data_IF_204057891271
#
_entry.id   IF_204057891271
#
_cell.length_a   1.000
_cell.length_b   1.000
_cell.length_c   1.000
_cell.angle_alpha   90.00
_cell.angle_beta   90.00
_cell.angle_gamma   90.00
#
_symmetry.space_group_name_H-M   'P 1'
#
loop_
_entity.id
_entity.type
_entity.pdbx_description
1 polymer ?
#
# COMPACT_ATOMS: atom_id res chain seq x y z
N UNK A 1 15.69 -18.36 6.38
CA UNK A 1 14.84 -19.54 7.30
C UNK A 1 13.78 -18.48 7.88
N UNK A 2 12.69 -19.21 8.06
CA UNK A 2 11.18 -18.35 8.68
C UNK A 2 11.59 -18.26 9.94
N UNK A 3 10.84 -17.19 10.43
CA UNK A 3 11.33 -16.40 11.48
C UNK A 3 10.45 -17.41 12.76
N UNK A 4 11.39 -17.41 14.02
CA UNK A 4 10.98 -18.31 14.98
C UNK A 4 10.10 -17.40 15.96
N UNK A 5 8.95 -17.87 16.33
CA UNK A 5 8.18 -16.98 16.60
C UNK A 5 8.06 -16.73 18.26
N UNK A 6 8.44 -15.78 18.91
CA UNK A 6 8.98 -16.02 20.33
C UNK A 6 8.13 -16.30 21.32
N UNK A 7 8.14 -16.51 22.74
CA UNK A 7 7.28 -16.97 23.77
C UNK A 7 6.87 -15.97 24.38
N UNK A 8 7.36 -14.66 24.35
CA UNK A 8 6.69 -13.25 24.47
C UNK A 8 5.82 -13.30 23.42
N UNK A 9 6.36 -13.03 22.13
CA UNK A 9 5.25 -12.68 21.07
C UNK A 9 4.03 -13.60 21.22
N UNK A 10 4.00 -14.81 21.29
CA UNK A 10 2.62 -15.96 21.80
C UNK A 10 2.34 -15.04 22.79
N UNK A 11 2.63 -14.88 23.74
CA UNK A 11 1.91 -14.40 25.13
C UNK A 11 1.15 -13.37 24.49
N UNK A 12 1.74 -12.23 23.94
CA UNK A 12 0.97 -11.06 23.50
C UNK A 12 0.19 -11.44 22.65
N UNK A 13 -0.14 -11.93 22.08
CA UNK A 13 -0.93 -12.68 20.73
C UNK A 13 -2.19 -13.33 21.58
N UNK A 14 -1.87 -14.00 22.30
CA UNK A 14 -2.74 -15.00 23.02
C UNK A 14 -3.64 -13.98 24.23
N UNK A 15 -2.84 -12.68 24.67
CA UNK A 15 -3.69 -11.84 25.49
C UNK A 15 -4.65 -11.03 24.69
N UNK A 16 -4.30 -10.41 23.05
CA UNK A 16 -5.06 -9.77 22.58
C UNK A 16 -6.50 -10.96 21.91
N UNK A 17 -6.15 -12.25 21.51
CA UNK A 17 -7.04 -13.15 21.15
C UNK A 17 -7.89 -13.09 22.43
N UNK A 18 -7.81 -13.25 23.80
CA UNK A 18 -8.71 -13.34 25.15
C UNK A 18 -9.40 -12.21 24.77
N UNK A 19 -8.89 -10.74 24.43
CA UNK A 19 -10.23 -9.54 24.18
C UNK A 19 -10.75 -10.03 23.46
N UNK A 20 -10.48 -10.20 22.02
CA UNK A 20 -11.33 -10.79 20.93
C UNK A 20 -12.39 -11.61 21.18
N UNK A 21 -12.34 -12.74 21.87
CA UNK A 21 -12.97 -13.81 22.57
C UNK A 21 -14.12 -13.58 22.84
N UNK A 22 -13.66 -12.31 24.10
CA UNK A 22 -14.93 -11.90 25.16
C UNK A 22 -15.90 -11.01 24.09
N UNK A 23 -15.37 -10.46 22.77
CA UNK A 23 -16.07 -10.21 21.91
C UNK A 23 -17.22 -10.66 21.27
N UNK A 24 -16.35 -11.65 20.34
CA UNK A 24 -16.81 -12.86 19.13
C UNK A 24 -15.49 -13.43 19.19
N UNK A 25 -15.81 -15.24 19.38
CA UNK A 25 -14.57 -16.05 19.43
C UNK A 25 -14.52 -15.95 17.99
N UNK A 26 -14.84 -15.43 16.86
CA UNK A 26 -14.28 -15.98 15.40
C UNK A 26 -13.24 -14.29 15.31
N UNK A 27 -13.59 -13.62 15.89
CA UNK A 27 -12.63 -12.49 15.30
C UNK A 27 -10.94 -13.55 16.66
N UNK A 28 -11.17 -14.06 17.51
CA UNK A 28 -9.92 -14.88 18.09
C UNK A 28 -9.37 -15.43 17.10
N UNK A 29 -10.05 -16.26 16.61
CA UNK A 29 -9.51 -17.85 15.89
C UNK A 29 -9.34 -16.94 14.11
N UNK A 30 -9.91 -16.32 13.72
CA UNK A 30 -9.07 -15.73 12.18
C UNK A 30 -8.01 -14.38 12.65
N UNK A 31 -7.87 -13.96 13.85
CA UNK A 31 -6.45 -13.18 14.31
C UNK A 31 -5.80 -13.85 14.72
N UNK A 32 -5.92 -15.40 15.08
CA UNK A 32 -4.35 -16.30 15.31
C UNK A 32 -4.20 -16.69 13.99
N UNK A 33 -4.75 -16.97 13.19
CA UNK A 33 -4.63 -17.54 12.14
C UNK A 33 -3.49 -16.97 11.30
N UNK A 34 -4.12 -15.57 10.83
CA UNK A 34 -3.51 -14.19 10.17
C UNK A 34 -2.21 -13.99 10.75
N UNK A 35 -2.13 -13.51 12.35
CA UNK A 35 -1.22 -12.76 13.11
C UNK A 35 -0.01 -13.40 12.61
N UNK A 36 0.12 -14.92 12.80
CA UNK A 36 0.93 -15.83 12.51
C UNK A 36 1.22 -16.89 11.48
N UNK A 37 0.26 -16.63 10.43
CA UNK A 37 0.98 -16.94 9.52
C UNK A 37 1.78 -16.57 8.43
N UNK A 38 1.45 -15.29 8.80
CA UNK A 38 2.45 -14.01 7.98
C UNK A 38 3.94 -14.46 8.42
N UNK A 39 4.02 -14.01 9.97
CA UNK A 39 5.45 -14.13 10.64
C UNK A 39 6.19 -15.49 10.02
N UNK A 40 5.46 -16.81 10.45
CA UNK A 40 5.71 -18.45 10.11
C UNK A 40 5.64 -18.31 8.87
N UNK A 41 5.25 -17.85 7.78
CA UNK A 41 5.19 -18.20 5.95
C UNK A 41 6.00 -17.58 5.64
N UNK A 42 6.18 -16.40 5.42
CA UNK A 42 6.01 -15.00 4.05
C UNK A 42 7.29 -14.31 4.70
N UNK A 43 7.49 -14.34 5.88
CA UNK A 43 8.86 -13.61 6.55
C UNK A 43 9.97 -14.75 6.69
N UNK A 44 11.22 -14.52 5.56
CA UNK A 44 12.20 -14.64 5.68
C UNK A 44 13.62 -13.72 6.43
N UNK A 45 14.39 -13.89 7.12
CA UNK A 45 15.07 -13.51 7.90
C UNK A 45 16.60 -14.03 7.05
N UNK A 46 17.66 -13.23 6.77
CA UNK A 46 18.77 -13.66 5.41
C UNK A 46 19.78 -13.59 5.87
N UNK A 47 20.98 -14.36 5.61
CA UNK A 47 22.12 -14.21 6.12
C UNK A 47 22.58 -12.70 6.35
N UNK A 48 22.70 -11.87 5.47
CA UNK A 48 23.24 -10.51 5.29
C UNK A 48 22.26 -9.81 6.59
N UNK A 49 21.48 -10.05 7.14
CA UNK A 49 20.84 -9.28 8.41
C UNK A 49 19.75 -8.83 7.54
N UNK A 50 19.53 -8.85 6.43
CA UNK A 50 18.55 -8.13 5.99
C UNK A 50 16.91 -9.06 6.18
N UNK A 51 15.98 -8.60 5.58
CA UNK A 51 14.26 -9.61 5.42
C UNK A 51 13.76 -9.27 4.14
N UNK A 52 13.26 -10.77 3.69
CA UNK A 52 12.75 -11.28 2.35
C UNK A 52 10.90 -11.22 3.04
N UNK A 53 10.31 -10.80 1.96
CA UNK A 53 8.69 -11.43 2.84
C UNK A 53 7.94 -11.22 1.42
N UNK A 54 7.82 -12.39 1.51
CA UNK A 54 6.55 -12.62 -0.15
C UNK A 54 5.30 -12.52 0.15
N UNK A 55 4.58 -11.92 -0.79
CA UNK A 55 2.95 -11.65 -0.88
C UNK A 55 2.11 -12.91 -0.08
N UNK A 56 2.28 -14.18 -0.10
CA UNK A 56 1.73 -15.28 0.29
C UNK A 56 2.12 -16.56 -1.20
N UNK A 57 1.51 -16.96 -1.49
CA UNK A 57 1.65 -17.55 -2.85
C UNK A 57 2.26 -17.28 -3.91
N UNK A 58 2.87 -15.99 -4.18
CA UNK A 58 3.82 -15.39 -5.12
C UNK A 58 5.37 -15.37 -4.38
N UNK A 59 5.98 -16.09 -4.85
CA UNK A 59 7.50 -16.26 -4.19
C UNK A 59 8.16 -14.88 -5.07
N UNK A 60 7.37 -13.87 -4.76
CA UNK A 60 7.86 -12.12 -4.66
C UNK A 60 8.13 -11.35 -4.10
N UNK A 61 8.62 -10.29 -3.41
CA UNK A 61 8.56 -9.32 -2.81
C UNK A 61 8.42 -8.04 -3.63
N UNK A 62 6.55 -7.59 -3.42
CA UNK A 62 6.26 -6.09 -4.09
C UNK A 62 7.16 -5.12 -2.39
N UNK A 63 7.34 -3.69 -2.69
CA UNK A 63 7.82 -3.06 -2.31
C UNK A 63 6.62 -2.78 -1.06
N UNK A 64 5.18 -2.42 -1.81
CA UNK A 64 3.96 -2.07 -1.01
C UNK A 64 3.44 -3.03 -0.19
N UNK A 65 3.44 -4.80 -0.64
CA UNK A 65 2.73 -5.86 0.17
C UNK A 65 3.75 -5.50 1.21
N UNK A 66 4.55 -5.94 0.97
CA UNK A 66 5.73 -5.95 2.26
C UNK A 66 5.69 -4.96 3.47
N UNK A 67 5.29 -4.07 3.13
CA UNK A 67 5.47 -2.90 4.45
C UNK A 67 4.36 -3.29 4.93
N UNK A 68 3.03 -3.21 4.16
CA UNK A 68 1.81 -3.83 5.43
C UNK A 68 1.30 -4.73 5.86
N UNK A 69 2.33 -5.81 4.70
CA UNK A 69 1.95 -6.84 6.14
C UNK A 69 3.31 -6.98 7.34
N UNK A 70 3.91 -6.21 7.40
CA UNK A 70 4.85 -6.25 8.68
C UNK A 70 4.37 -4.99 9.38
N UNK A 71 3.03 -4.32 8.91
CA UNK A 71 2.92 -2.80 9.46
C UNK A 71 1.88 -3.10 11.05
N UNK A 72 1.07 -4.03 11.11
CA UNK A 72 0.89 -4.47 12.35
C UNK A 72 1.82 -5.04 13.39
N UNK A 73 3.03 -5.23 13.21
CA UNK A 73 3.75 -5.81 14.15
C UNK A 73 4.54 -4.50 14.94
N UNK A 74 4.32 -2.91 14.09
CA UNK A 74 5.21 -1.95 15.10
C UNK A 74 4.87 -1.43 16.34
N UNK A 75 3.90 -1.65 16.68
CA UNK A 75 3.17 -2.15 17.60
C UNK A 75 3.77 -2.51 19.15
N UNK A 76 4.89 -3.57 18.90
CA UNK A 76 5.86 -4.05 19.00
C UNK A 76 6.82 -3.90 19.48
N UNK A 77 7.79 -3.13 17.75
CA UNK A 77 9.04 -2.86 17.64
C UNK A 77 9.68 -2.08 18.77
N UNK A 78 9.33 -1.32 19.92
CA UNK A 78 9.99 -1.12 20.83
C UNK A 78 10.04 -2.39 22.46
N UNK A 79 9.30 -2.59 22.36
CA UNK A 79 9.96 -3.62 23.26
C UNK A 79 10.28 -5.50 22.89
N UNK A 80 10.06 -5.64 21.94
CA UNK A 80 10.31 -6.94 20.94
C UNK A 80 11.84 -6.82 20.08
N UNK A 81 12.93 -6.89 20.52
CA UNK A 81 14.01 -6.77 20.15
C UNK A 81 14.19 -7.58 18.35
N UNK A 82 13.28 -8.97 18.58
CA UNK A 82 13.12 -9.77 17.12
C UNK A 82 12.71 -9.45 16.64
N UNK A 83 11.41 -8.60 16.51
CA UNK A 83 10.51 -7.93 15.74
C UNK A 83 10.75 -6.38 15.01
N UNK A 84 12.08 -5.40 16.03
CA UNK A 84 12.59 -4.41 15.45
C UNK A 84 13.33 -4.82 14.73
N UNK A 85 14.25 -6.00 14.68
CA UNK A 85 15.61 -6.22 13.60
C UNK A 85 15.16 -6.80 12.24
N UNK A 86 13.68 -7.74 12.51
CA UNK A 86 12.94 -8.37 11.38
C UNK A 86 13.28 -6.70 10.14
N UNK A 87 11.98 -6.02 10.88
CA UNK A 87 11.23 -4.72 10.37
C UNK A 87 12.77 -3.83 9.42
N UNK A 88 13.68 -3.89 10.35
CA UNK A 88 14.81 -3.16 10.37
C UNK A 88 15.42 -3.57 8.82
N UNK A 89 15.60 -4.91 8.88
CA UNK A 89 16.14 -5.95 7.85
C UNK A 89 15.43 -5.70 6.81
N UNK A 90 13.95 -5.29 6.68
CA UNK A 90 13.02 -5.25 5.62
C UNK A 90 13.65 -4.21 4.90
N UNK A 91 13.46 -2.84 5.91
CA UNK A 91 13.92 -1.71 5.47
C UNK A 91 14.77 -1.64 5.07
N UNK A 92 15.98 -1.98 5.09
CA UNK A 92 17.19 -2.70 4.61
C UNK A 92 17.39 -3.16 2.84
N UNK A 93 16.22 -3.85 2.66
CA UNK A 93 16.05 -4.78 1.80
C UNK A 93 15.49 -4.20 0.91
N UNK A 94 13.88 -3.52 1.17
CA UNK A 94 13.55 -2.55 0.20
C UNK A 94 14.60 -1.16 -0.34
N UNK A 95 15.18 -0.24 0.28
CA UNK A 95 15.93 0.34 -0.10
C UNK A 95 17.26 0.16 -1.45
N UNK A 96 17.83 -1.40 -0.46
CA UNK A 96 18.45 -2.03 -1.42
C UNK A 96 17.98 -2.40 -2.47
N UNK A 97 16.91 -2.70 -2.84
CA UNK A 97 15.87 -2.49 -4.21
C UNK A 97 15.58 -1.58 -4.76
N UNK A 98 15.27 -0.44 -4.61
CA UNK A 98 15.40 0.56 -4.95
C UNK A 98 16.11 1.53 -5.72
N UNK A 99 17.61 0.36 -4.70
CA UNK A 99 18.74 1.16 -5.56
C UNK A 99 19.49 0.24 -6.47
N UNK A 100 18.65 -0.74 -6.78
CA UNK A 100 18.85 -1.57 -8.41
C UNK A 100 18.06 -1.26 -8.96
N UNK A 101 16.87 -0.92 -8.95
CA UNK A 101 16.13 -0.45 -9.95
C UNK A 101 14.44 0.10 -9.13
N UNK A 102 14.82 1.56 -8.83
CA UNK A 102 13.36 2.47 -8.59
C UNK A 102 12.19 2.43 -9.16
N UNK A 103 12.19 1.81 -10.56
CA UNK A 103 10.89 1.62 -11.30
C UNK A 103 10.54 0.45 -11.02
N UNK A 104 10.90 -0.78 -10.59
CA UNK A 104 10.36 -2.12 -10.14
C UNK A 104 9.33 -1.77 -9.12
N UNK A 105 8.34 -3.18 -8.90
CA UNK A 105 7.19 -3.10 -8.10
C UNK A 105 7.65 -3.85 -7.26
N UNK A 106 8.24 -4.95 -7.71
CA UNK A 106 8.02 -6.72 -7.18
C UNK A 106 10.02 -7.31 -7.49
N UNK A 107 10.29 -8.05 -6.41
CA UNK A 107 11.57 -8.22 -6.26
C UNK A 107 12.07 -10.17 -6.46
N UNK A 108 12.66 -10.57 -7.07
CA UNK A 108 13.26 -11.96 -6.45
C UNK A 108 14.05 -11.61 -5.57
N UNK A 109 14.13 -12.87 -4.07
CA UNK A 109 15.17 -12.46 -3.62
C UNK A 109 16.58 -12.91 -3.86
N UNK A 110 17.00 -13.29 -4.74
CA UNK A 110 18.27 -12.82 -5.47
C UNK A 110 18.32 -13.12 -6.43
N UNK A 111 19.33 -12.94 -7.41
CA UNK A 111 18.98 -12.61 -8.82
C UNK A 111 19.59 -13.64 -9.70
N UNK A 112 17.83 -14.32 -9.64
CA UNK A 112 17.78 -15.86 -10.85
C UNK A 112 17.04 -15.68 -11.52
N UNK A 113 16.43 -14.61 -12.31
CA UNK A 113 15.79 -13.62 -13.33
C UNK A 113 14.50 -14.52 -13.73
N UNK A 114 13.98 -14.89 -12.76
CA UNK A 114 12.57 -15.28 -12.57
C UNK A 114 11.48 -14.34 -12.25
N UNK A 115 9.91 -14.35 -12.73
CA UNK A 115 9.20 -13.08 -12.92
C UNK A 115 8.02 -13.49 -13.75
N UNK A 116 7.44 -12.39 -14.13
CA UNK A 116 6.27 -11.72 -15.27
C UNK A 116 7.05 -11.13 -16.63
N UNK A 117 8.47 -11.31 -15.97
CA UNK A 117 9.13 -10.86 -17.69
C UNK A 117 9.38 -11.41 -19.00
N UNK A 118 8.74 -12.73 -18.92
CA UNK A 118 9.02 -12.93 -19.91
C UNK A 118 8.49 -12.39 -21.37
N UNK A 119 7.39 -11.70 -21.42
CA UNK A 119 6.57 -10.99 -22.51
C UNK A 119 6.86 -9.63 -22.30
N UNK A 120 7.35 -9.34 -21.52
CA UNK A 120 7.87 -7.58 -20.63
C UNK A 120 9.01 -6.63 -21.30
N UNK A 121 8.42 -5.90 -22.41
CA UNK A 121 9.22 -5.08 -22.69
C UNK A 121 9.67 -3.70 -21.87
N UNK A 122 10.85 -3.64 -21.31
CA UNK A 122 11.31 -3.26 -20.51
C UNK A 122 12.83 -3.02 -20.19
N UNK A 123 13.23 -2.28 -18.96
CA UNK A 123 14.39 -2.74 -18.58
C UNK A 123 14.60 -3.68 -17.47
N UNK A 124 15.02 -5.12 -17.71
CA UNK A 124 14.74 -5.74 -16.86
C UNK A 124 16.50 -6.47 -16.50
N UNK A 125 16.69 -6.87 -15.52
CA UNK A 125 17.59 -7.70 -14.64
C UNK A 125 16.97 -8.85 -13.55
N UNK A 126 17.98 -9.29 -13.55
CA UNK A 126 17.80 -10.97 -12.76
C UNK A 126 17.27 -11.04 -11.36
N UNK A 127 17.26 -9.44 -10.42
CA UNK A 127 16.58 -9.56 -9.66
C UNK A 127 15.07 -8.74 -9.79
N UNK A 128 14.74 -8.33 -11.28
CA UNK A 128 13.42 -8.07 -11.27
C UNK A 128 12.55 -9.11 -10.98
N UNK A 129 11.45 -9.38 -10.71
CA UNK A 129 10.02 -9.91 -10.76
C UNK A 129 9.52 -9.18 -11.49
N UNK A 130 9.02 -7.87 -11.49
CA UNK A 130 7.94 -7.03 -12.61
C UNK A 130 7.91 -5.55 -12.06
N UNK A 131 8.50 -5.22 -12.94
CA UNK A 131 9.02 -3.63 -13.73
C UNK A 131 7.43 -2.64 -13.93
N UNK A 132 6.65 -2.56 -13.21
CA UNK A 132 5.34 -2.02 -13.15
C UNK A 132 5.79 -0.79 -11.96
N UNK A 133 5.77 0.60 -12.53
CA UNK A 133 6.33 1.89 -12.12
C UNK A 133 5.00 2.59 -11.18
N UNK A 134 5.14 2.32 -10.68
CA UNK A 134 3.82 2.66 -8.95
C UNK A 134 4.74 3.45 -8.01
N UNK A 135 3.89 4.67 -7.55
CA UNK A 135 4.45 5.36 -7.11
C UNK A 135 4.48 5.02 -5.06
N UNK A 136 3.34 4.36 -4.71
CA UNK A 136 3.04 4.07 -3.91
C UNK A 136 4.10 2.72 -3.56
N UNK A 137 4.64 2.26 -4.29
CA UNK A 137 5.66 1.10 -4.26
C UNK A 137 6.94 1.95 -3.20
N UNK A 138 6.89 2.88 -3.89
CA UNK A 138 8.66 3.50 -3.02
C UNK A 138 7.82 4.62 -2.07
N UNK A 139 6.57 5.09 -1.70
CA UNK A 139 6.26 5.79 -0.30
C UNK A 139 5.74 4.86 0.70
N UNK A 140 5.60 3.61 0.06
CA UNK A 140 5.43 2.46 1.60
C UNK A 140 7.04 2.42 1.74
N UNK A 141 8.32 2.58 1.25
CA UNK A 141 9.33 2.03 1.73
C UNK A 141 9.91 3.38 2.71
N UNK A 142 9.59 4.40 2.26
CA UNK A 142 9.78 5.86 3.18
C UNK A 142 9.16 5.69 4.35
N UNK A 143 7.73 5.03 4.42
CA UNK A 143 6.72 4.82 5.25
C UNK A 143 7.15 4.33 6.85
N UNK A 144 7.50 2.64 5.70
CA UNK A 144 7.91 1.95 6.97
C UNK A 144 9.17 2.03 7.96
N UNK A 145 10.62 2.93 6.95
CA UNK A 145 11.43 3.92 7.60
C UNK A 145 10.87 4.81 8.60
N UNK A 146 10.18 5.28 8.45
CA UNK A 146 9.57 6.56 9.65
C UNK A 146 9.06 6.27 10.59
N UNK A 147 7.88 5.17 10.33
CA UNK A 147 7.43 4.39 11.35
C UNK A 147 7.75 3.29 12.22
N UNK A 148 8.99 2.60 11.60
CA UNK A 148 9.94 2.27 12.32
C UNK A 148 10.17 3.14 13.88
N UNK A 149 11.05 4.32 13.04
CA UNK A 149 11.45 4.91 13.99
C UNK A 149 10.74 6.05 14.97
N UNK A 150 9.35 5.90 15.16
CA UNK A 150 8.36 6.87 15.31
C UNK A 150 7.90 5.52 16.79
N UNK A 151 8.00 4.47 16.04
CA UNK A 151 7.08 3.12 17.24
C UNK A 151 8.33 2.62 18.51
N UNK A 152 9.68 2.49 17.72
CA UNK A 152 10.72 1.80 18.44
C UNK A 152 11.47 2.99 18.80
N UNK A 153 11.36 4.43 18.88
CA UNK A 153 12.24 5.64 19.54
C UNK A 153 13.70 5.16 18.86
N UNK A 154 14.09 4.21 17.82
CA UNK A 154 15.50 4.24 17.55
C UNK A 154 16.00 4.43 16.00
N UNK A 155 16.78 4.55 15.75
CA UNK A 155 17.61 5.34 14.29
C UNK A 155 18.93 4.76 13.91
N UNK A 156 19.18 3.48 14.21
CA UNK A 156 20.07 2.43 13.93
C UNK A 156 19.75 1.97 12.23
N UNK A 157 18.33 2.01 12.14
CA UNK A 157 17.89 1.42 10.50
C UNK A 157 18.18 2.00 9.96
N UNK A 158 17.99 3.55 9.96
CA UNK A 158 18.50 4.89 9.40
C UNK A 158 19.95 4.89 8.22
N UNK A 159 20.49 4.10 7.83
CA UNK A 159 21.54 3.24 7.17
C UNK A 159 21.99 4.50 5.97
N UNK A 160 23.44 4.48 5.24
CA UNK A 160 23.69 4.91 4.37
C UNK A 160 22.70 4.75 2.88
N UNK A 161 22.46 2.97 2.91
CA UNK A 161 21.86 2.60 1.77
C UNK A 161 20.31 3.10 1.92
N UNK A 162 19.83 3.66 3.27
CA UNK A 162 18.43 4.34 3.25
C UNK A 162 18.82 5.38 2.78
N UNK A 163 19.56 6.14 3.19
CA UNK A 163 20.63 7.86 2.65
C UNK A 163 19.76 7.88 1.49
N UNK A 164 20.59 6.79 0.80
CA UNK A 164 21.02 7.05 -0.62
C UNK A 164 19.88 6.50 -1.71
N UNK A 165 19.15 5.54 -1.07
CA UNK A 165 17.77 5.34 -2.02
C UNK A 165 16.39 6.32 -1.34
N UNK A 166 16.28 7.28 -0.58
CA UNK A 166 15.92 8.30 -0.37
C UNK A 166 16.12 9.65 -1.84
N UNK A 167 17.61 9.63 -1.50
CA UNK A 167 18.02 10.76 -2.68
C UNK A 167 17.27 10.18 -4.38
N UNK A 168 17.70 8.83 -4.14
CA UNK A 168 16.63 7.82 -5.42
C UNK A 168 15.64 8.28 -5.76
N UNK A 169 14.73 8.32 -4.61
CA UNK A 169 13.37 8.37 -4.64
C UNK A 169 12.82 9.71 -4.67
N UNK A 170 13.84 10.81 -4.56
CA UNK A 170 13.24 12.37 -4.73
C UNK A 170 13.72 12.42 -6.31
N UNK A 171 15.13 11.96 -6.56
CA UNK A 171 15.51 12.91 -8.13
C UNK A 171 14.27 11.60 -9.38
N UNK A 172 13.79 10.62 -8.57
CA UNK A 172 12.77 9.84 -9.93
C UNK A 172 11.15 11.14 -9.57
N UNK A 173 10.73 11.07 -8.50
CA UNK A 173 9.58 11.71 -8.50
C UNK A 173 9.89 13.20 -9.34
N UNK A 174 11.24 13.45 -8.52
CA UNK A 174 10.85 14.78 -9.46
C UNK A 174 11.29 14.36 -11.45
N UNK A 175 11.83 13.65 -12.00
CA UNK A 175 11.97 13.26 -12.91
C UNK A 175 10.64 12.86 -13.46
N UNK A 176 9.96 12.28 -13.13
CA UNK A 176 8.56 11.88 -13.09
C UNK A 176 7.21 12.72 -13.24
N UNK A 177 7.76 13.87 -12.69
CA UNK A 177 6.85 15.70 -12.92
C UNK A 177 6.71 16.09 -14.22
N UNK A 178 7.64 15.46 -15.09
CA UNK A 178 7.83 15.52 -16.54
C UNK A 178 8.06 14.14 -17.24
N UNK A 179 7.26 13.73 -17.12
CA UNK A 179 7.76 12.25 -17.63
C UNK A 179 7.58 12.27 -19.11
N UNK A 180 7.12 13.09 -19.83
CA UNK A 180 6.74 13.19 -21.18
C UNK A 180 7.96 13.61 -21.99
N UNK A 181 8.69 14.83 -21.27
CA UNK A 181 10.27 15.27 -21.34
C UNK A 181 11.58 14.60 -21.09
N UNK A 182 11.11 14.05 -19.61
CA UNK A 182 11.90 13.64 -18.86
C UNK A 182 12.62 11.92 -18.66
N UNK A 183 11.51 11.45 -18.39
CA UNK A 183 11.41 9.94 -18.04
C UNK A 183 11.81 9.34 -18.92
N UNK A 184 13.07 7.92 -18.87
CA UNK A 184 13.56 7.05 -19.49
C UNK A 184 12.28 5.88 -19.49
N UNK A 185 11.41 5.76 -18.65
CA UNK A 185 10.59 4.54 -18.52
C UNK A 185 9.64 4.32 -19.15
N UNK A 186 9.48 3.43 -19.54
CA UNK A 186 8.68 2.64 -20.27
C UNK A 186 8.15 1.10 -19.98
N UNK A 187 7.00 1.06 -20.47
CA UNK A 187 6.79 -0.50 -19.93
C UNK A 187 5.62 -0.90 -20.75
N UNK A 188 5.64 -1.95 -21.80
CA UNK A 188 5.37 -2.96 -22.49
C UNK A 188 5.13 -4.47 -22.59
N UNK A 189 3.98 -5.34 -22.25
CA UNK A 189 3.74 -6.56 -21.81
C UNK A 189 2.78 -7.04 -23.33
N UNK A 190 3.02 -7.82 -23.95
CA UNK A 190 2.80 -8.36 -25.00
C UNK A 190 1.63 -9.58 -24.19
N UNK A 191 0.07 -9.07 -24.23
CA UNK A 191 -1.13 -9.56 -23.51
C UNK A 191 -2.18 -8.76 -23.88
N UNK A 192 -3.70 -9.78 -24.28
CA UNK A 192 -4.62 -9.36 -24.15
C UNK A 192 -5.61 -9.26 -23.55
N UNK A 193 -4.82 -8.13 -21.92
CA UNK A 193 -5.65 -7.46 -21.26
C UNK A 193 -4.46 -6.45 -20.96
N UNK A 194 -5.41 -5.06 -21.73
CA UNK A 194 -5.07 -3.73 -21.81
C UNK A 194 -4.62 -3.11 -20.37
N UNK A 195 -4.77 -3.85 -19.52
CA UNK A 195 -4.89 -3.29 -17.78
C UNK A 195 -3.20 -3.46 -17.38
N UNK A 196 -2.78 -4.56 -18.35
CA UNK A 196 -1.19 -5.06 -17.57
C UNK A 196 -0.31 -4.23 -18.63
N UNK A 197 -0.73 -3.21 -19.85
CA UNK A 197 0.03 -3.02 -20.48
C UNK A 197 0.30 -1.23 -20.67
N UNK A 198 1.41 -0.65 -20.89
CA UNK A 198 1.06 1.36 -21.16
C UNK A 198 0.60 0.99 -22.74
N UNK A 199 -0.15 2.15 -23.00
CA UNK A 199 0.10 2.75 -24.32
C UNK A 199 0.86 3.33 -25.04
N UNK A 200 1.01 3.99 -25.74
CA UNK A 200 1.94 4.50 -26.99
C UNK A 200 3.74 4.16 -26.77
N UNK A 201 3.66 3.05 -26.97
CA UNK A 201 4.79 2.57 -26.70
C UNK A 201 5.44 2.55 -25.44
N UNK A 202 4.61 2.00 -24.64
CA UNK A 202 4.93 1.95 -23.34
C UNK A 202 4.90 3.30 -22.34
N UNK A 203 4.86 4.73 -23.10
CA UNK A 203 4.99 5.81 -22.44
C UNK A 203 3.71 5.79 -21.65
N UNK A 204 2.49 5.68 -21.49
CA UNK A 204 1.57 5.74 -21.15
C UNK A 204 0.71 7.14 -21.99
N UNK A 205 -0.75 7.20 -21.29
CA UNK A 205 -1.37 8.20 -22.11
C UNK A 205 -0.94 9.67 -22.04
N UNK A 206 -1.10 10.80 -23.39
CA UNK A 206 -0.40 11.69 -22.98
C UNK A 206 -0.82 12.90 -21.86
N UNK A 207 -0.42 13.50 -21.10
CA UNK A 207 -0.27 14.53 -19.58
C UNK A 207 -0.16 15.68 -19.98
N UNK A 208 -0.80 16.08 -19.20
CA UNK A 208 -0.33 17.57 -19.08
C UNK A 208 0.29 18.30 -17.83
N UNK A 209 1.57 19.22 -17.58
CA UNK A 209 2.66 19.16 -16.46
C UNK A 209 1.17 20.02 -15.41
N UNK A 210 1.46 19.13 -13.85
CA UNK A 210 0.74 18.94 -12.50
C UNK A 210 1.28 19.93 -11.75
N UNK A 211 2.56 19.45 -11.43
CA UNK A 211 3.31 19.36 -10.23
C UNK A 211 3.24 18.28 -9.60
N UNK A 212 2.54 17.25 -9.59
CA UNK A 212 2.20 15.51 -9.18
C UNK A 212 3.26 14.89 -9.88
N UNK A 213 3.53 14.24 -9.17
CA UNK A 213 4.50 13.15 -10.12
C UNK A 213 3.74 11.92 -10.63
N UNK A 214 4.08 11.42 -11.66
CA UNK A 214 3.28 10.45 -12.96
C UNK A 214 3.65 9.20 -12.49
N UNK A 215 2.41 7.99 -12.91
CA UNK A 215 2.45 6.85 -12.42
C UNK A 215 1.91 5.98 -13.18
N UNK A 216 2.96 4.65 -13.73
CA UNK A 216 2.63 4.24 -14.75
C UNK A 216 1.41 3.08 -14.39
N UNK A 217 1.12 2.38 -13.30
CA UNK A 217 0.30 1.49 -12.39
C UNK A 217 -0.48 2.41 -11.37
N UNK A 218 -1.37 1.49 -10.87
CA UNK A 218 -2.00 1.54 -9.61
C UNK A 218 -1.42 0.45 -8.82
N UNK A 219 -2.10 0.46 -7.65
CA UNK A 219 -1.41 -0.31 -6.30
C UNK A 219 -1.86 -1.80 -6.84
N UNK A 220 -3.02 -2.45 -7.38
CA UNK A 220 -3.71 -3.08 -7.68
C UNK A 220 -2.80 -3.63 -9.14
N UNK A 221 -1.97 -2.71 -9.44
CA UNK A 221 -0.49 -3.37 -10.72
C UNK A 221 -1.76 -3.00 -11.84
N UNK A 222 -2.35 -2.61 -11.95
CA UNK A 222 -3.69 -1.99 -13.27
C UNK A 222 -2.67 -0.84 -13.95
N UNK A 223 -2.84 -0.87 -15.06
CA UNK A 223 -2.05 0.73 -15.52
C UNK A 223 -3.14 1.97 -15.41
N UNK A 224 -2.70 2.85 -15.37
CA UNK A 224 -3.24 4.14 -14.60
C UNK A 224 -4.00 4.85 -16.31
N UNK A 225 -5.30 5.04 -16.22
CA UNK A 225 -5.87 5.77 -17.11
C UNK A 225 -5.11 7.08 -17.61
N UNK A 226 -5.16 8.03 -16.63
CA UNK A 226 -4.93 9.07 -16.84
C UNK A 226 -3.47 9.64 -16.14
N UNK A 227 -3.13 8.75 -15.19
CA UNK A 227 -1.46 9.07 -14.91
C UNK A 227 -1.35 9.97 -13.83
N UNK A 228 -1.62 11.01 -13.39
CA UNK A 228 -1.85 11.25 -12.07
C UNK A 228 -2.41 10.70 -11.00
N UNK A 229 -2.33 9.38 -10.72
CA UNK A 229 -2.77 8.86 -9.20
C UNK A 229 -2.99 9.67 -7.87
N UNK A 230 -4.21 10.32 -8.12
CA UNK A 230 -4.25 11.21 -7.14
C UNK A 230 -4.01 11.14 -5.67
N UNK A 231 -4.34 9.32 -4.96
CA UNK A 231 -4.18 9.15 -3.73
C UNK A 231 -3.05 8.42 -3.78
N UNK A 232 -1.99 8.07 -4.53
CA UNK A 232 -0.21 7.71 -4.16
C UNK A 232 0.33 9.01 -4.45
N UNK A 233 -0.09 10.63 -5.06
CA UNK A 233 0.34 11.89 -5.20
C UNK A 233 0.13 11.91 -3.55
N UNK A 234 -1.28 12.25 -2.96
CA UNK A 234 -1.46 12.72 -1.74
C UNK A 234 -0.48 11.63 -0.76
N UNK A 235 -0.42 10.21 -0.72
CA UNK A 235 0.36 9.43 0.06
C UNK A 235 2.08 9.89 -0.41
N UNK A 236 2.45 10.31 -1.33
CA UNK A 236 3.77 10.83 -1.89
C UNK A 236 4.20 12.09 -0.57
N UNK A 237 3.17 12.96 -0.80
CA UNK A 237 3.15 14.02 -0.50
C UNK A 237 3.37 14.07 1.04
N UNK A 238 2.59 13.16 2.05
CA UNK A 238 2.95 12.85 3.29
C UNK A 238 4.44 12.42 3.47
N UNK A 239 4.72 10.98 2.74
CA UNK A 239 5.83 10.43 3.40
C UNK A 239 7.15 11.58 2.98
N UNK A 240 6.83 12.51 2.22
CA UNK A 240 7.69 13.44 1.53
C UNK A 240 8.24 14.83 2.79
N UNK A 241 7.02 14.52 3.52
CA UNK A 241 6.94 15.60 5.42
C UNK A 241 7.92 14.32 6.03
N UNK A 242 8.27 13.02 5.90
CA UNK A 242 8.61 12.46 6.87
C UNK A 242 10.10 12.33 6.13
N UNK A 243 10.58 12.53 5.29
CA UNK A 243 11.74 12.56 4.50
C UNK A 243 12.41 14.08 5.57
N UNK A 244 11.74 14.94 5.58
CA UNK A 244 12.28 16.44 6.56
C UNK A 244 12.57 15.69 7.63
N UNK A 245 11.87 15.62 8.76
CA UNK A 245 11.82 14.78 9.69
C UNK A 245 13.02 13.64 10.04
N UNK A 246 13.10 12.90 9.09
CA UNK A 246 14.47 11.97 8.96
C UNK A 246 15.92 12.31 8.75
N UNK A 247 15.50 13.52 7.94
CA UNK A 247 16.78 14.22 7.24
C UNK A 247 18.29 14.66 8.44
N UNK A 248 17.88 14.88 9.71
CA UNK A 248 19.01 14.94 10.92
C UNK A 248 19.18 13.62 11.20
N UNK A 249 19.03 12.27 11.12
CA UNK A 249 19.43 11.26 11.24
C UNK A 249 20.28 11.00 10.21
N UNK A 250 19.87 10.95 8.88
CA UNK A 250 20.37 10.35 7.63
C UNK A 250 21.74 11.29 7.28
N UNK A 251 22.00 12.54 7.69
CA UNK A 251 22.80 13.03 7.47
C UNK A 251 22.46 13.82 5.75
N UNK A 252 20.86 14.17 5.50
CA UNK A 252 20.69 14.80 4.54
C UNK A 252 21.36 15.90 4.22
N UNK A 253 21.80 16.62 3.34
CA UNK A 253 22.54 18.10 2.47
C UNK A 253 20.98 19.09 2.67
N UNK A 254 21.39 20.21 3.18
CA UNK A 254 20.69 21.12 2.60
C UNK A 254 19.52 21.25 1.31
N UNK A 255 20.48 21.09 0.24
CA UNK A 255 19.63 21.10 -1.26
C UNK A 255 18.89 19.66 -1.14
N UNK A 256 18.98 18.01 -0.36
CA UNK A 256 17.95 16.98 -0.31
C UNK A 256 16.75 17.66 0.28
N UNK A 257 17.15 17.92 1.33
CA UNK A 257 15.97 18.60 2.13
C UNK A 257 15.07 19.47 1.31
N UNK A 258 15.46 20.32 0.52
CA UNK A 258 14.63 21.48 0.39
C UNK A 258 14.35 21.03 -1.31
N UNK A 259 14.68 19.87 -1.48
CA UNK A 259 14.51 19.65 -2.95
C UNK A 259 12.81 18.25 -2.41
N UNK A 260 12.75 17.65 -0.74
CA UNK A 260 11.79 16.89 -0.66
C UNK A 260 11.08 17.80 -0.47
N UNK A 261 10.86 19.51 0.75
CA UNK A 261 10.21 20.07 0.63
C UNK A 261 9.70 20.71 -0.65
N UNK A 262 10.46 21.31 -1.55
CA UNK A 262 9.55 21.67 -2.99
C UNK A 262 8.61 20.68 -3.59
N UNK A 263 8.97 19.26 -3.89
CA UNK A 263 8.12 18.46 -4.44
C UNK A 263 6.85 18.59 -3.41
N UNK A 264 6.99 18.32 -1.98
CA UNK A 264 5.82 18.39 -1.08
C UNK A 264 4.97 19.30 -1.93
N UNK A 265 5.36 20.24 -1.57
CA UNK A 265 4.61 21.74 -2.37
C UNK A 265 3.86 21.99 -3.65
N UNK A 266 4.68 21.44 -4.41
CA UNK A 266 4.23 21.24 -5.86
C UNK A 266 3.23 19.96 -6.20
N UNK A 267 3.54 19.34 -5.09
CA UNK A 267 2.64 17.93 -5.28
C UNK A 267 1.44 18.44 -4.56
N UNK A 268 1.74 19.16 -3.72
CA UNK A 268 0.04 19.50 -3.02
C UNK A 268 -0.65 20.77 -3.69
N UNK A 269 -0.11 21.65 -4.08
CA UNK A 269 -0.60 22.36 -5.24
C UNK A 269 -1.25 21.82 -6.39
N UNK A 270 -0.67 20.69 -6.93
CA UNK A 270 -1.24 19.84 -8.50
C UNK A 270 -2.28 19.57 -8.01
N UNK A 271 -2.55 18.65 -6.63
CA UNK A 271 -3.81 17.96 -5.82
C UNK A 271 -4.74 19.20 -6.06
N UNK A 272 -4.49 20.24 -5.26
CA UNK A 272 -5.92 21.23 -5.17
C UNK A 272 -6.13 21.36 -6.28
N UNK A 273 -5.25 22.15 -7.16
CA UNK A 273 -5.69 22.81 -8.56
C UNK A 273 -6.82 21.94 -9.85
N UNK A 274 -5.68 20.30 -9.66
CA UNK A 274 -6.38 19.44 -10.01
C UNK A 274 -6.99 18.29 -10.14
N UNK A 275 -6.84 17.85 -8.64
CA UNK A 275 -7.26 16.57 -7.95
C UNK A 275 -8.63 16.73 -7.31
N UNK A 276 -8.75 17.94 -7.17
CA UNK A 276 -10.83 17.90 -6.59
C UNK A 276 -11.61 18.64 -7.55
N UNK A 277 -12.60 17.99 -7.69
CA UNK A 277 -13.06 17.76 -8.85
C UNK A 277 -14.77 17.88 -8.07
N UNK A 278 -15.97 17.76 -8.66
CA UNK A 278 -17.39 17.93 -8.20
C UNK A 278 -18.01 15.97 -8.66
N UNK A 279 -18.67 15.83 -7.67
CA UNK A 279 -19.66 14.61 -7.99
C UNK A 279 -20.87 14.93 -8.78
N UNK A 280 -21.85 14.03 -8.69
CA UNK A 280 -23.20 14.37 -9.52
C UNK A 280 -23.92 15.17 -8.62
N UNK A 281 -23.72 15.17 -7.31
CA UNK A 281 -24.38 16.06 -6.35
C UNK A 281 -23.51 17.86 -6.30
N UNK A 282 -22.87 17.73 -7.16
CA UNK A 282 -21.98 19.22 -7.05
C UNK A 282 -20.81 19.49 -5.93
N UNK A 283 -20.43 18.10 -5.15
CA UNK A 283 -20.19 18.22 -4.05
C UNK A 283 -18.51 18.13 -4.52
N UNK A 284 -17.46 19.21 -3.61
CA UNK A 284 -16.70 18.88 -3.78
C UNK A 284 -15.69 17.52 -3.45
N UNK A 285 -15.12 16.62 -4.15
CA UNK A 285 -14.12 15.21 -4.08
C UNK A 285 -13.32 15.20 -4.39
N UNK A 286 -12.29 14.30 -3.84
CA UNK A 286 -11.16 13.67 -4.68
C UNK A 286 -11.39 13.10 -5.80
N UNK A 287 -10.75 13.27 -7.26
CA UNK A 287 -10.74 12.84 -8.28
C UNK A 287 -9.74 11.43 -7.66
N UNK A 288 -9.73 9.98 -8.82
CA UNK A 288 -8.92 8.70 -8.27
C UNK A 288 -7.91 9.45 -9.77
N UNK A 289 -7.61 9.37 -10.90
CA UNK A 289 -7.19 10.04 -11.80
C UNK A 289 -7.11 11.08 -12.34
N UNK A 290 -6.26 12.19 -12.53
CA UNK A 290 -6.40 13.07 -13.44
C UNK A 290 -4.69 12.97 -14.24
N UNK A 291 -5.74 13.71 -15.91
CA UNK A 291 -4.28 14.13 -17.22
C UNK A 291 -4.16 15.63 -16.84
N UNK A 292 -4.18 16.43 -15.82
CA UNK A 292 -3.52 17.73 -16.43
C UNK A 292 -4.38 18.53 -17.96
N UNK A 293 -4.94 17.58 -18.59
CA UNK A 293 -5.42 18.51 -19.82
C UNK A 293 -7.16 18.60 -19.91
N UNK A 294 -7.49 17.97 -18.41
CA UNK A 294 -9.09 18.60 -18.04
C UNK A 294 -9.92 17.03 -17.98
N UNK A 295 -9.03 15.94 -18.12
CA UNK A 295 -9.84 15.02 -17.68
C UNK A 295 -9.90 14.44 -16.24
N UNK A 296 -10.66 13.77 -15.43
CA UNK A 296 -10.62 13.12 -14.60
C UNK A 296 -11.45 11.66 -13.82
N UNK A 297 -11.47 11.35 -13.41
CA UNK A 297 -11.92 9.64 -13.05
C UNK A 297 -12.33 10.05 -11.84
N UNK A 298 -13.86 9.65 -11.46
CA UNK A 298 -14.44 9.46 -10.41
C UNK A 298 -14.42 7.59 -10.19
N UNK A 299 -13.98 7.20 -8.86
CA UNK A 299 -13.89 5.45 -9.19
C UNK A 299 -12.82 5.62 -7.47
N UNK A 300 -12.72 4.41 -7.33
CA UNK A 300 -12.10 4.33 -6.20
C UNK A 300 -11.53 2.19 -6.33
N UNK A 301 -10.63 2.04 -5.39
CA UNK A 301 -9.61 0.51 -6.25
C UNK A 301 -9.90 0.17 -4.76
N UNK A 302 -10.13 -1.15 -4.68
CA UNK A 302 -10.00 -2.18 -3.11
C UNK A 302 -8.75 -2.03 -2.47
N UNK A 303 -7.61 -1.53 -3.47
CA UNK A 303 -5.88 -1.22 -3.34
C UNK A 303 -5.47 -0.04 -2.53
N UNK A 304 -4.89 -0.01 -1.76
CA UNK A 304 -4.15 0.76 -0.65
C UNK A 304 -3.05 1.40 -1.34
N UNK A 305 -2.28 2.34 -1.64
CA UNK A 305 -3.23 3.73 -1.51
C UNK A 305 -4.58 4.16 -2.37
N UNK A 306 -5.71 4.02 -1.82
CA UNK A 306 -7.38 4.62 -2.37
C UNK A 306 -7.36 6.05 -1.84
N UNK A 307 -8.66 6.84 -2.39
CA UNK A 307 -9.28 7.42 -2.26
C UNK A 307 -9.95 7.34 -0.43
N UNK A 308 -10.20 5.78 -0.12
CA UNK A 308 -10.78 5.69 1.16
C UNK A 308 -9.50 5.69 2.57
N UNK A 309 -8.37 5.56 2.00
CA UNK A 309 -7.66 5.37 2.64
C UNK A 309 -7.09 6.56 3.63
N UNK A 310 -7.03 7.65 2.60
CA UNK A 310 -6.67 9.04 3.10
C UNK A 310 -6.30 9.51 4.92
N UNK A 311 -6.93 9.16 5.40
CA UNK A 311 -7.18 9.25 6.76
C UNK A 311 -6.43 8.05 7.49
N UNK A 312 -5.95 7.27 7.19
CA UNK A 312 -5.39 6.25 7.23
C UNK A 312 -3.67 6.03 6.97
N UNK A 313 -3.29 6.84 5.50
CA UNK A 313 -2.17 7.75 5.34
C UNK A 313 -1.75 8.74 5.98
N UNK A 314 -2.70 9.23 6.47
CA UNK A 314 -2.22 10.48 7.52
C UNK A 314 -2.36 11.98 6.68
N UNK A 315 -2.99 11.94 5.17
CA UNK A 315 -3.38 13.03 4.62
C UNK A 315 -4.30 13.87 4.66
N UNK A 316 -5.36 13.67 5.69
CA UNK A 316 -6.27 14.45 6.38
C UNK A 316 -7.15 13.61 7.27
N UNK A 317 -7.84 14.05 8.22
CA UNK A 317 -8.94 14.03 9.04
C UNK A 317 -9.73 13.38 8.54
N UNK A 318 -10.35 12.30 9.32
CA UNK A 318 -11.90 12.03 8.92
C UNK A 318 -12.94 12.64 8.60
N UNK A 319 -13.06 13.77 9.54
CA UNK A 319 -13.91 14.78 9.23
C UNK A 319 -13.36 16.19 8.43
N UNK A 320 -12.42 16.01 7.44
CA UNK A 320 -12.29 16.75 6.21
C UNK A 320 -13.30 17.18 5.23
N UNK A 321 -14.08 17.96 5.03
CA UNK A 321 -15.52 17.96 4.03
C UNK A 321 -15.13 17.21 2.54
N UNK A 322 -14.03 17.51 2.24
CA UNK A 322 -13.75 16.81 0.45
C UNK A 322 -13.28 15.53 0.94
N UNK A 323 -13.26 14.86 2.07
CA UNK A 323 -12.61 13.41 2.27
C UNK A 323 -14.13 12.87 2.77
N UNK A 324 -14.88 13.30 3.55
CA UNK A 324 -16.36 12.99 3.85
C UNK A 324 -17.22 12.85 2.67
N UNK A 325 -16.68 13.98 2.10
CA UNK A 325 -17.87 13.90 -0.10
C UNK A 325 -17.50 12.88 -0.26
N UNK A 326 -16.06 12.75 -0.58
CA UNK A 326 -15.09 11.23 -1.97
C UNK A 326 -15.68 10.07 -0.72
N UNK A 327 -15.26 9.86 0.73
CA UNK A 327 -15.81 8.66 1.25
C UNK A 327 -17.44 8.06 0.52
N UNK A 328 -18.47 9.01 0.72
CA UNK A 328 -19.74 9.10 0.55
C UNK A 328 -20.12 8.47 -1.26
N UNK A 329 -19.02 9.47 -1.87
CA UNK A 329 -19.26 9.23 -3.43
C UNK A 329 -18.57 7.68 -4.09
N UNK A 330 -17.62 7.34 -2.97
CA UNK A 330 -16.46 6.18 -3.78
C UNK A 330 -17.33 4.65 -3.32
N UNK A 331 -18.09 4.90 -1.97
CA UNK A 331 -18.84 3.99 -1.23
C UNK A 331 -20.06 3.85 -1.78
N UNK A 332 -20.65 4.26 -2.78
CA UNK A 332 -22.18 4.12 -3.80
C UNK A 332 -21.63 3.90 -5.30
N UNK A 333 -22.98 4.05 -5.70
CA UNK A 333 -23.09 3.76 -7.49
C UNK A 333 -22.32 4.45 -8.21
N UNK A 334 -21.59 5.80 -7.74
CA UNK A 334 -20.96 6.27 -8.59
C UNK A 334 -19.64 5.91 -9.07
N UNK A 335 -19.32 5.12 -8.08
CA UNK A 335 -18.24 3.95 -8.60
C UNK A 335 -18.31 2.93 -8.75
N UNK A 336 -17.89 2.77 -9.94
CA UNK A 336 -18.29 1.76 -10.73
C UNK A 336 -17.64 0.54 -10.32
N UNK A 337 -16.64 0.51 -9.37
CA UNK A 337 -16.03 -0.65 -8.75
C UNK A 337 -16.60 -1.07 -6.86
N UNK A 338 -17.84 -0.31 -6.90
CA UNK A 338 -18.46 -0.17 -5.82
C UNK A 338 -19.48 -1.42 -6.01
N UNK A 339 -19.42 -2.79 -5.29
CA UNK A 339 -20.44 -3.72 -5.76
C UNK A 339 -21.14 -3.93 -4.24
N UNK A 340 -22.56 -4.29 -4.70
CA UNK A 340 -23.51 -4.88 -3.23
C UNK A 340 -24.26 -5.94 -3.92
N UNK A 341 -23.89 -6.72 -2.68
CA UNK A 341 -24.69 -8.30 -2.64
C UNK A 341 -25.61 -8.62 -1.51
N UNK A 342 -25.45 -9.80 -1.66
CA UNK A 342 -26.54 -10.24 -0.12
C UNK A 342 -25.41 -10.60 0.85
N UNK A 343 -24.55 -10.74 0.51
CA UNK A 343 -23.55 -10.91 1.80
C UNK A 343 -22.62 -10.01 2.31
N UNK A 344 -22.62 -9.19 1.34
CA UNK A 344 -21.34 -8.00 1.89
C UNK A 344 -21.68 -6.70 0.30
N UNK A 345 -21.08 -5.64 0.57
CA UNK A 345 -20.96 -4.50 -0.26
C UNK A 345 -19.93 -4.13 0.11
N UNK A 346 -19.16 -3.34 -0.56
CA UNK A 346 -17.91 -2.67 -0.50
C UNK A 346 -16.50 -2.65 -2.41
N UNK A 347 -15.70 -2.07 -2.11
CA UNK A 347 -14.69 -1.67 -3.25
C UNK A 347 -14.42 -3.03 -3.76
N UNK A 348 -14.58 -3.14 -5.15
CA UNK A 348 -13.82 -3.73 -6.09
C UNK A 348 -12.90 -2.97 -6.72
N UNK A 349 -12.29 -3.88 -7.78
CA UNK A 349 -11.12 -3.16 -8.58
C UNK A 349 -11.13 -3.79 -10.16
N UNK A 350 -10.53 -2.69 -10.84
CA UNK A 350 -10.28 -3.13 -12.05
C UNK A 350 -9.86 -4.86 -12.45
N UNK A 351 -8.76 -5.03 -11.46
CA UNK A 351 -7.92 -6.26 -11.16
C UNK A 351 -8.73 -7.56 -11.45
N UNK A 352 -9.68 -7.24 -10.63
CA UNK A 352 -10.56 -8.90 -10.35
C UNK A 352 -11.60 -8.42 -11.31
N UNK A 353 -12.80 -10.31 -11.13
CA UNK A 353 -14.23 -9.88 -11.66
C UNK A 353 -14.83 -8.71 -11.09
N UNK A 354 -16.02 -8.38 -11.99
CA UNK A 354 -17.03 -7.70 -11.35
C UNK A 354 -18.16 -8.45 -10.58
N UNK A 355 -18.37 -8.34 -9.66
CA UNK A 355 -19.08 -8.03 -7.79
C UNK A 355 -18.09 -9.12 -6.92
N UNK A 356 -16.81 -8.30 -7.56
CA UNK A 356 -15.97 -9.14 -6.73
C UNK A 356 -15.09 -7.80 -5.67
N UNK A 357 -15.17 -8.18 -4.42
CA UNK A 357 -14.91 -6.90 -3.39
C UNK A 357 -13.53 -7.64 -2.72
N UNK A 358 -12.81 -6.63 -2.06
CA UNK A 358 -11.70 -6.59 -1.39
C UNK A 358 -11.78 -6.39 -0.21
N UNK A 359 -11.06 -7.58 0.95
CA UNK A 359 -11.15 -7.41 1.95
C UNK A 359 -10.20 -6.47 3.08
N UNK A 360 -9.10 -6.24 1.70
CA UNK A 360 -8.29 -4.78 2.67
C UNK A 360 -9.21 -3.73 2.75
N UNK A 361 -9.90 -3.27 1.53
CA UNK A 361 -11.21 -2.17 1.19
C UNK A 361 -11.92 -2.36 2.34
N UNK A 362 -12.81 -3.18 2.69
CA UNK A 362 -13.50 -3.47 3.90
C UNK A 362 -12.26 -2.95 5.55
N UNK A 363 -11.27 -3.75 5.22
CA UNK A 363 -10.52 -3.29 6.65
C UNK A 363 -10.69 -1.70 6.42
N UNK A 364 -10.06 -1.26 5.34
CA UNK A 364 -9.58 0.20 5.29
C UNK A 364 -10.97 1.28 5.89
N UNK A 365 -12.17 0.24 5.15
CA UNK A 365 -13.76 1.38 5.81
C UNK A 365 -13.38 1.59 7.27
N UNK A 366 -13.06 0.63 8.12
CA UNK A 366 -13.28 0.17 9.34
C UNK A 366 -11.67 1.50 10.43
N UNK A 367 -10.55 1.45 9.65
CA UNK A 367 -9.57 1.68 9.81
C UNK A 367 -9.57 3.18 9.61
N UNK A 368 -10.53 4.28 8.81
CA UNK A 368 -10.27 5.41 8.67
C UNK A 368 -11.88 5.76 9.47
N UNK A 369 -12.51 5.37 10.65
CA UNK A 369 -13.52 5.74 11.19
C UNK A 369 -13.06 5.81 12.56
N UNK A 370 -13.59 6.12 13.31
CA UNK A 370 -13.55 6.80 14.67
C UNK A 370 -14.81 5.48 15.62
N UNK A 371 -15.70 5.15 14.66
CA UNK A 371 -16.77 5.08 15.07
C UNK A 371 -16.45 3.32 15.77
N UNK A 372 -16.85 3.10 16.91
CA UNK A 372 -16.18 1.59 17.55
C UNK A 372 -17.18 0.15 17.17
N UNK A 373 -18.49 0.87 16.97
CA UNK A 373 -19.49 -0.09 16.13
C UNK A 373 -19.56 -0.07 14.66
N UNK A 374 -19.05 0.58 14.00
CA UNK A 374 -18.65 0.71 12.64
C UNK A 374 -17.49 -0.56 12.53
N UNK A 375 -16.46 -0.28 13.00
CA UNK A 375 -15.44 -1.32 13.63
C UNK A 375 -15.48 -2.86 13.38
N UNK A 376 -16.84 -2.96 14.70
CA UNK A 376 -17.03 -4.33 15.00
C UNK A 376 -17.95 -4.85 13.77
N UNK A 377 -18.67 -4.04 13.44
CA UNK A 377 -19.70 -4.25 11.76
C UNK A 377 -18.64 -5.15 11.05
N UNK A 378 -17.69 -4.47 10.27
CA UNK A 378 -16.91 -4.77 9.48
C UNK A 378 -15.93 -5.88 9.79
N UNK A 379 -15.29 -6.18 10.98
CA UNK A 379 -15.02 -7.09 12.06
C UNK A 379 -15.85 -8.09 11.84
N UNK A 380 -16.97 -7.96 12.30
CA UNK A 380 -17.95 -9.36 11.75
C UNK A 380 -18.37 -9.63 10.79
N UNK A 381 -18.36 -8.94 9.44
CA UNK A 381 -18.37 -8.77 8.32
C UNK A 381 -16.84 -9.66 7.61
N UNK A 382 -15.95 -9.40 8.09
CA UNK A 382 -15.24 -9.91 7.34
C UNK A 382 -14.89 -11.64 7.96
N UNK A 383 -14.95 -11.98 9.58
CA UNK A 383 -15.31 -13.15 9.69
C UNK A 383 -16.37 -14.37 9.78
N UNK A 384 -17.44 -13.67 8.78
CA UNK A 384 -18.22 -14.06 8.43
C UNK A 384 -18.23 -14.57 6.45
N UNK A 385 -17.29 -13.72 6.14
CA UNK A 385 -17.25 -13.97 4.82
C UNK A 385 -15.93 -14.78 3.92
N UNK A 386 -15.00 -15.33 5.33
CA UNK A 386 -14.03 -15.84 4.96
C UNK A 386 -13.93 -17.37 4.12
N UNK A 387 -14.52 -17.77 4.16
CA UNK A 387 -15.02 -18.93 3.34
C UNK A 387 -14.99 -20.17 4.21
N UNK A 388 -14.63 -19.87 5.88
CA UNK A 388 -14.51 -21.09 6.68
C UNK A 388 -12.94 -21.25 6.54
N UNK A 389 -11.79 -20.50 5.91
CA UNK A 389 -10.68 -20.64 5.89
C UNK A 389 -9.79 -20.26 7.18
N UNK A 390 -10.21 -19.03 7.94
CA UNK A 390 -9.88 -18.83 8.69
C UNK A 390 -8.43 -17.37 7.99
N UNK A 391 -8.21 -16.82 7.21
CA UNK A 391 -7.69 -16.27 6.12
C UNK A 391 -8.36 -15.03 5.27
N UNK A 392 -8.03 -13.94 5.27
CA UNK A 392 -8.44 -12.73 4.32
C UNK A 392 -8.24 -13.60 2.88
N UNK A 393 -8.82 -13.48 1.82
CA UNK A 393 -8.15 -13.57 0.55
C UNK A 393 -8.08 -12.16 -0.07
N UNK A 394 -7.61 -12.71 -1.90
CA UNK A 394 -7.70 -11.45 -2.70
C UNK A 394 -8.69 -10.29 -2.67
N UNK A 395 -10.31 -11.28 -2.93
CA UNK A 395 -11.04 -10.60 -3.16
C UNK A 395 -12.32 -11.73 -3.26
N UNK A 396 -13.77 -11.33 -2.64
CA UNK A 396 -14.69 -12.52 -2.53
C UNK A 396 -15.97 -12.26 -3.42
N UNK A 397 -16.79 -12.81 -3.92
CA UNK A 397 -18.22 -12.51 -4.12
C UNK A 397 -19.09 -11.98 -3.58
N UNK A 398 -19.75 -10.76 -4.02
CA UNK A 398 -20.53 -10.35 -2.51
C UNK A 398 -21.61 -11.05 -2.52
N UNK A 399 -22.36 -12.03 -2.86
CA UNK A 399 -23.37 -13.22 -3.21
C UNK A 399 -22.81 -14.33 -2.43
N UNK A 400 -21.25 -14.82 -2.57
CA UNK A 400 -21.04 -15.89 -2.13
C UNK A 400 -19.37 -16.08 -1.81
N UNK A 401 -19.27 -16.39 -0.87
CA UNK A 401 -18.12 -15.79 -0.46
C UNK A 401 -17.12 -17.28 -0.65
N UNK A 402 -17.68 -18.17 -0.72
CA UNK A 402 -16.82 -19.70 -1.41
C UNK A 402 -16.15 -19.37 -3.21
N UNK A 403 -16.61 -18.53 -3.57
CA UNK A 403 -16.31 -17.58 -4.96
C UNK A 403 -14.99 -16.84 -4.61
N UNK A 404 -13.59 -16.54 -4.15
CA UNK A 404 -12.69 -15.86 -4.12
C UNK A 404 -11.56 -15.99 -4.94
N UNK A 405 -10.74 -14.99 -5.00
CA UNK A 405 -9.43 -15.41 -5.54
C UNK A 405 -8.21 -15.30 -4.50
N UNK A 406 -7.34 -15.60 -4.74
CA UNK A 406 -5.88 -16.27 -4.27
C UNK A 406 -6.53 -16.34 -3.14
N UNK A 407 -6.32 -17.50 -2.67
CA UNK A 407 -6.52 -18.46 -1.02
C UNK A 407 -5.75 -17.76 -0.30
N UNK A 408 -4.18 -17.20 -0.55
CA UNK A 408 -3.31 -16.95 0.51
C UNK A 408 -2.93 -15.24 0.07
N UNK A 409 -3.12 -14.52 0.88
CA UNK A 409 -2.83 -13.06 0.32
C UNK A 409 -2.53 -12.15 1.64
N UNK A 410 -1.26 -12.45 2.38
CA UNK A 410 -0.94 -11.89 3.44
C UNK A 410 -1.16 -10.35 4.00
N UNK A 411 -1.08 -9.22 2.64
CA UNK A 411 -1.66 -8.41 2.77
C UNK A 411 -2.81 -8.62 3.76
N UNK A 412 -4.15 -8.74 2.63
CA UNK A 412 -5.36 -8.72 3.34
C UNK A 412 -5.72 -9.14 5.16
N UNK A 413 -4.47 -10.44 5.18
CA UNK A 413 -4.34 -10.98 6.66
C UNK A 413 -4.04 -10.13 7.67
N UNK A 414 -2.77 -8.73 7.22
CA UNK A 414 -2.50 -8.29 8.23
C UNK A 414 -3.39 -6.87 8.45
N UNK A 415 -4.08 -6.72 7.33
CA UNK A 415 -4.98 -5.25 7.33
C UNK A 415 -6.01 -5.82 8.46
N UNK A 416 -6.96 -6.84 8.37
CA UNK A 416 -7.46 -7.17 9.34
C UNK A 416 -7.05 -7.05 10.77
N UNK A 417 -6.36 -7.61 10.62
CA UNK A 417 -5.18 -7.95 12.23
C UNK A 417 -5.26 -6.15 12.57
N UNK A 418 -4.45 -5.36 11.69
CA UNK A 418 -4.49 -3.96 11.93
C UNK A 418 -6.05 -3.17 12.87
N UNK A 419 -7.01 -4.27 11.94
CA UNK A 419 -8.75 -3.29 12.26
C UNK A 419 -8.47 -3.90 13.55
N UNK A 420 -8.77 -5.38 14.05
CA UNK A 420 -8.93 -5.43 15.24
C UNK A 420 -7.91 -5.14 16.32
N UNK A 421 -6.41 -5.25 15.92
CA UNK A 421 -5.42 -4.29 17.21
C UNK A 421 -6.20 -2.78 17.17
N UNK A 422 -7.13 -1.66 16.31
CA UNK A 422 -7.30 -0.77 16.26
C UNK A 422 -8.88 -0.80 17.26
N UNK A 423 -9.64 -1.64 16.58
CA UNK A 423 -10.81 -1.89 17.60
C UNK A 423 -10.29 -1.47 19.19
N UNK A 424 -9.28 -2.61 19.80
CA UNK A 424 -9.10 -2.18 21.14
C UNK A 424 -8.04 -1.23 21.33
N UNK A 425 -8.02 0.59 20.97
CA UNK A 425 -6.92 0.96 20.82
C UNK A 425 -5.65 1.02 21.00
N UNK A 426 -5.03 -0.55 20.34
CA UNK A 426 -3.65 -0.71 19.59
C UNK A 426 -3.37 -0.24 18.67
N UNK A 427 -2.45 0.63 18.42
CA UNK A 427 -2.14 2.00 16.77
C UNK A 427 -1.09 1.90 16.53
N UNK A 428 -0.82 1.61 15.83
CA UNK A 428 0.22 1.96 15.34
C UNK A 428 0.63 3.84 14.97
N UNK A 429 2.10 4.51 15.81
CA UNK A 429 1.99 5.28 15.49
C UNK A 429 2.57 6.26 14.65
N UNK A 430 1.95 7.30 13.68
CA UNK A 430 2.31 8.42 12.99
C UNK A 430 2.56 9.08 13.08
#
# INVERSE_FOLDING_TARGET
>A
MAMPVSTELKKYMEKICDQARAVNPRWAEVFHECFLNTLETTIERLEDGSTFVVTGDIPAMWLRDSTAQVRPYLVLAKEHEDIYDMIAGLVQRQFGYILIDPYTNAFNQEPNGQGHGATDHTQMNDWIWERKYEIDSLAYAIQLAYLLYVNSGRTDHLTETVRKGLVTILDLWRTEQDHAGSSPYRFVRDTDRQEDTLPFDGKGSPVGYTGMTWSGFRPSDDRCTYHYLVPSNQFASVVLGYVVELAPFLGLSQEEIELAATLKDQIQAGIERYGIIQNAQGQAVYAYEVDGLGNASIMDDGNVPNLLSLPYLGFCSEDDPIYVATRQTVLSSENPYYYSGKLASGLGSSHTWDQYIWPISLSMEGLTTSHKAEKARILDLLVNTDAGTNQMHESFHVDDDSRYTREWFSWSNMMFCELLLDYFDIRVKR
#
